data_IF_375918352231
#
_entry.id   IF_375918352231
#
_cell.length_a   1.000
_cell.length_b   1.000
_cell.length_c   1.000
_cell.angle_alpha   90.00
_cell.angle_beta   90.00
_cell.angle_gamma   90.00
#
_symmetry.space_group_name_H-M   'P 1'
#
loop_
_entity.id
_entity.type
_entity.pdbx_description
1 polymer ?
#
# COMPACT_ATOMS: atom_id res chain seq x y z
N UNK A 1 27.44 -36.28 56.42
CA UNK A 1 27.44 -36.32 55.61
C UNK A 1 25.41 -36.08 55.32
N UNK A 2 24.86 -36.50 56.38
CA UNK A 2 23.29 -36.62 56.19
C UNK A 2 22.28 -35.27 56.02
N UNK A 3 23.33 -34.06 56.61
CA UNK A 3 22.45 -32.39 56.55
C UNK A 3 22.12 -31.94 55.02
N UNK A 4 23.26 -32.72 54.10
CA UNK A 4 23.08 -32.10 52.66
C UNK A 4 22.03 -32.81 52.01
N UNK A 5 21.35 -34.07 52.62
CA UNK A 5 20.83 -34.51 51.88
C UNK A 5 19.45 -34.21 52.27
N UNK A 6 18.80 -34.09 53.31
CA UNK A 6 17.83 -33.06 53.94
C UNK A 6 17.71 -31.85 52.91
N UNK A 7 18.77 -31.17 53.07
CA UNK A 7 18.51 -30.30 52.57
C UNK A 7 18.02 -30.25 50.77
N UNK A 8 18.87 -31.83 50.29
CA UNK A 8 18.09 -31.59 48.70
C UNK A 8 16.70 -32.05 48.24
N UNK A 9 16.14 -33.39 49.63
CA UNK A 9 15.04 -33.38 49.38
C UNK A 9 13.83 -32.60 49.62
N UNK A 10 14.25 -31.47 50.31
CA UNK A 10 13.37 -30.16 50.50
C UNK A 10 13.53 -29.58 49.30
N UNK A 11 14.16 -29.42 48.56
CA UNK A 11 14.32 -28.92 47.40
C UNK A 11 13.31 -29.00 46.59
N UNK A 12 13.60 -31.03 46.18
CA UNK A 12 12.92 -31.46 45.20
C UNK A 12 11.43 -31.58 45.57
N UNK A 13 11.65 -31.27 46.76
CA UNK A 13 9.55 -31.75 47.37
C UNK A 13 9.23 -30.46 47.05
N UNK A 14 9.75 -28.98 47.07
CA UNK A 14 9.53 -27.41 46.96
C UNK A 14 9.27 -27.47 45.20
N UNK A 15 10.36 -28.01 44.75
CA UNK A 15 10.42 -27.75 43.31
C UNK A 15 8.76 -28.64 42.65
N UNK A 16 8.96 -29.80 43.29
CA UNK A 16 7.49 -30.61 42.94
C UNK A 16 6.33 -30.19 42.60
N UNK A 17 6.22 -29.07 43.97
CA UNK A 17 4.86 -28.59 44.51
C UNK A 17 5.03 -27.53 43.83
N UNK A 18 5.98 -26.56 43.64
CA UNK A 18 5.68 -25.66 42.33
C UNK A 18 5.31 -25.99 40.90
N UNK A 19 5.50 -26.88 40.73
CA UNK A 19 5.57 -27.62 38.98
C UNK A 19 3.74 -28.13 39.02
N UNK A 20 3.45 -28.88 40.33
CA UNK A 20 1.90 -28.89 40.18
C UNK A 20 1.29 -27.56 39.79
N UNK A 21 1.48 -26.80 41.10
CA UNK A 21 1.00 -24.97 40.48
C UNK A 21 0.90 -24.32 39.78
N UNK A 22 2.20 -24.68 38.88
CA UNK A 22 2.03 -24.05 37.68
C UNK A 22 1.05 -24.80 36.58
N UNK A 23 1.20 -26.22 36.73
CA UNK A 23 0.37 -27.27 36.25
C UNK A 23 -1.00 -26.96 35.95
N UNK A 24 -2.06 -26.59 37.78
CA UNK A 24 -3.03 -26.17 37.90
C UNK A 24 -3.89 -24.79 37.49
N UNK A 25 -2.74 -23.82 37.26
CA UNK A 25 -2.69 -22.22 36.64
C UNK A 25 -2.88 -22.86 35.43
N UNK A 26 -2.39 -23.49 34.74
CA UNK A 26 -2.09 -23.47 33.27
C UNK A 26 -3.72 -24.56 32.79
N UNK A 27 -4.09 -25.58 33.59
CA UNK A 27 -4.89 -26.05 33.23
C UNK A 27 -6.64 -24.97 33.43
N UNK A 28 -6.77 -24.27 34.66
CA UNK A 28 -7.31 -23.14 34.98
C UNK A 28 -7.32 -21.94 34.00
N UNK A 29 -6.32 -21.41 33.19
CA UNK A 29 -6.10 -20.85 32.31
C UNK A 29 -6.90 -21.33 31.05
N UNK A 30 -6.45 -22.58 30.46
CA UNK A 30 -6.78 -23.49 29.28
C UNK A 30 -8.78 -23.43 28.92
N UNK A 31 -9.04 -24.07 30.40
CA UNK A 31 -10.03 -23.75 30.69
C UNK A 31 -10.85 -22.51 30.89
N UNK A 32 -10.69 -21.05 30.83
CA UNK A 32 -11.01 -20.07 30.74
C UNK A 32 -10.93 -19.75 29.34
N UNK A 33 -10.19 -20.02 28.43
CA UNK A 33 -10.11 -20.04 27.13
C UNK A 33 -11.18 -20.67 26.11
N UNK A 34 -11.51 -21.85 26.73
CA UNK A 34 -12.62 -23.18 26.22
C UNK A 34 -13.93 -22.41 26.59
N UNK A 35 -13.83 -21.71 27.11
CA UNK A 35 -14.81 -20.90 27.83
C UNK A 35 -15.30 -20.37 26.75
N UNK A 36 -14.38 -19.32 26.48
CA UNK A 36 -14.69 -17.99 25.47
C UNK A 36 -15.04 -18.53 24.20
N UNK A 37 -14.60 -19.92 23.96
CA UNK A 37 -14.84 -19.94 22.25
C UNK A 37 -16.49 -20.85 22.59
N UNK A 38 -16.51 -21.47 23.63
CA UNK A 38 -18.04 -22.25 24.01
C UNK A 38 -19.08 -20.60 23.48
N UNK A 39 -18.94 -19.89 24.42
CA UNK A 39 -19.86 -18.90 24.44
C UNK A 39 -19.96 -17.95 23.08
N UNK A 40 -19.09 -18.22 22.00
CA UNK A 40 -19.05 -18.28 20.56
C UNK A 40 -19.41 -18.22 19.88
N UNK A 41 -20.05 -19.66 20.01
CA UNK A 41 -21.05 -20.95 19.08
C UNK A 41 -22.60 -20.88 19.32
N UNK A 42 -22.77 -20.02 19.78
CA UNK A 42 -24.04 -19.96 20.31
C UNK A 42 -25.14 -18.84 19.62
N UNK A 43 -25.25 -18.44 19.08
CA UNK A 43 -26.33 -17.36 18.25
C UNK A 43 -26.41 -17.94 16.70
N UNK A 44 -27.27 -18.05 16.55
CA UNK A 44 -28.33 -17.67 14.98
C UNK A 44 -29.85 -17.60 14.97
N UNK A 45 -30.54 -16.57 14.67
CA UNK A 45 -30.54 -15.54 13.82
C UNK A 45 -31.57 -14.76 14.45
N UNK A 46 -31.57 -13.07 14.54
CA UNK A 46 -32.77 -12.44 14.49
C UNK A 46 -32.66 -11.00 14.19
N UNK A 47 -32.46 -10.38 13.25
CA UNK A 47 -33.42 -8.70 12.55
C UNK A 47 -32.30 -7.54 13.15
N UNK A 48 -31.56 -6.37 12.05
CA UNK A 48 -31.47 -5.65 12.41
C UNK A 48 -32.45 -4.28 13.05
N UNK A 49 -32.23 -2.72 12.53
CA UNK A 49 -31.39 -2.55 12.35
C UNK A 49 -30.23 -1.41 13.83
N UNK A 50 -29.45 -0.95 13.15
CA UNK A 50 -28.63 0.33 13.52
C UNK A 50 -27.89 0.71 14.95
N UNK A 51 -26.74 1.01 15.22
CA UNK A 51 -25.83 1.52 15.85
C UNK A 51 -24.38 1.40 15.74
N UNK A 52 -23.92 1.89 14.92
CA UNK A 52 -22.32 2.52 15.44
C UNK A 52 -21.89 1.68 16.43
N UNK A 53 -20.67 1.05 15.84
CA UNK A 53 -19.01 1.20 16.22
C UNK A 53 -18.57 0.39 15.37
N UNK A 54 -17.87 0.09 14.35
CA UNK A 54 -16.90 -0.86 13.66
C UNK A 54 -15.96 -0.19 14.01
N UNK A 55 -14.93 -0.63 15.00
CA UNK A 55 -13.78 -0.15 15.49
C UNK A 55 -12.52 -0.94 14.51
N UNK A 56 -11.58 0.53 13.79
CA UNK A 56 -10.56 0.23 13.00
C UNK A 56 -9.51 -0.86 13.24
N UNK A 57 -9.83 -1.48 15.10
CA UNK A 57 -8.98 -1.91 15.80
C UNK A 57 -8.44 -3.46 15.20
N UNK A 58 -9.73 -4.16 15.04
CA UNK A 58 -9.43 -5.26 14.72
C UNK A 58 -8.79 -5.66 13.62
N UNK A 59 -8.67 -5.21 12.46
CA UNK A 59 -7.36 -5.06 10.73
C UNK A 59 -6.43 -4.87 11.08
N UNK A 60 -5.53 -3.54 12.38
CA UNK A 60 -4.66 -3.36 12.88
C UNK A 60 -4.01 -4.61 13.66
N UNK A 61 -4.73 -4.89 14.44
CA UNK A 61 -4.22 -6.60 15.41
C UNK A 61 -4.41 -7.79 14.76
N UNK A 62 -5.19 -7.49 13.32
CA UNK A 62 -4.70 -8.73 12.25
C UNK A 62 -3.07 -8.99 12.09
N UNK A 63 -2.77 -7.40 11.67
CA UNK A 63 -1.63 -6.96 11.23
C UNK A 63 -0.44 -7.39 12.02
N UNK A 64 -0.26 -7.09 13.42
CA UNK A 64 0.49 -7.35 14.42
C UNK A 64 0.77 -9.13 14.68
N UNK A 65 0.22 -9.74 13.60
CA UNK A 65 0.33 -11.45 13.76
C UNK A 65 1.78 -11.70 13.37
N UNK A 66 2.73 -11.29 14.43
CA UNK A 66 4.06 -11.69 15.09
C UNK A 66 4.87 -12.41 13.45
N UNK A 67 3.92 -13.98 13.62
CA UNK A 67 4.71 -14.96 12.15
C UNK A 67 4.63 -14.06 11.02
N UNK A 68 4.03 -13.40 10.92
CA UNK A 68 3.27 -13.25 8.93
C UNK A 68 4.20 -12.16 8.88
N UNK A 69 4.66 -11.34 9.77
CA UNK A 69 5.78 -9.93 9.43
C UNK A 69 7.33 -10.38 9.36
N UNK A 70 7.52 -11.44 9.91
CA UNK A 70 9.03 -12.06 10.24
C UNK A 70 9.10 -12.77 8.58
N UNK A 71 8.31 -13.60 7.88
CA UNK A 71 8.23 -13.64 7.06
C UNK A 71 8.38 -12.54 5.78
N UNK A 72 7.04 -11.57 5.92
CA UNK A 72 6.96 -10.23 4.82
C UNK A 72 7.94 -9.33 5.14
N UNK A 73 8.92 -9.17 5.82
CA UNK A 73 10.31 -8.56 6.13
C UNK A 73 10.88 -9.31 5.65
N UNK A 74 11.44 -10.31 4.90
CA UNK A 74 12.35 -11.03 4.66
C UNK A 74 12.18 -11.06 3.35
N UNK A 75 10.60 -11.21 2.88
CA UNK A 75 10.77 -11.40 1.30
C UNK A 75 10.98 -9.80 0.92
N UNK A 76 10.67 -9.15 1.37
CA UNK A 76 10.83 -7.39 0.79
C UNK A 76 12.31 -7.22 0.91
N UNK A 77 13.32 -7.84 2.23
CA UNK A 77 14.91 -7.60 1.95
C UNK A 77 15.04 -8.54 0.71
N UNK A 78 14.70 -9.29 0.54
CA UNK A 78 15.33 -10.23 -0.48
C UNK A 78 15.11 -9.39 -2.19
N UNK A 79 13.82 -9.57 -2.01
CA UNK A 79 13.02 -8.36 -3.38
C UNK A 79 13.91 -7.58 -3.73
N UNK A 80 14.64 -6.67 -2.53
CA UNK A 80 14.95 -5.23 -2.76
C UNK A 80 16.66 -5.58 -2.51
N UNK A 81 17.17 -6.39 -2.35
CA UNK A 81 17.82 -6.46 -2.65
C UNK A 81 18.86 -6.96 -4.08
N UNK A 82 17.69 -7.95 -4.56
CA UNK A 82 17.94 -8.43 -5.97
C UNK A 82 17.45 -7.04 -7.15
N UNK A 83 16.70 -6.40 -6.37
CA UNK A 83 16.60 -5.09 -7.44
C UNK A 83 17.86 -4.06 -7.19
N UNK A 84 18.70 -4.17 -5.83
CA UNK A 84 20.07 -3.33 -5.89
C UNK A 84 20.83 -3.58 -6.59
N UNK A 85 21.05 -5.09 -6.67
CA UNK A 85 21.96 -6.35 -7.66
C UNK A 85 21.52 -5.87 -9.20
N UNK A 86 19.96 -6.18 -9.84
CA UNK A 86 19.89 -5.29 -10.36
C UNK A 86 20.47 -3.87 -11.05
N UNK A 87 20.39 -3.59 -10.34
CA UNK A 87 20.84 -1.75 -10.49
C UNK A 87 22.27 -1.48 -10.44
N UNK A 88 23.15 -1.86 -9.57
CA UNK A 88 24.12 -1.82 -9.46
C UNK A 88 25.19 -2.79 -10.68
N UNK A 89 24.15 -3.80 -11.28
CA UNK A 89 25.15 -4.15 -12.79
C UNK A 89 24.39 -3.59 -13.86
N UNK A 90 23.42 -2.90 -13.61
CA UNK A 90 22.91 -1.78 -14.59
C UNK A 90 24.44 -0.40 -14.64
N UNK A 91 24.37 0.26 -13.67
CA UNK A 91 25.09 0.90 -13.07
C UNK A 91 26.50 1.12 -13.15
N UNK A 92 27.09 -0.09 -13.54
CA UNK A 92 28.64 -0.52 -13.62
C UNK A 92 29.24 -0.33 -15.48
N UNK A 93 28.07 0.37 -15.92
CA UNK A 93 28.18 0.39 -17.51
C UNK A 93 28.38 -1.04 -18.39
N UNK A 94 28.27 -2.01 -17.39
CA UNK A 94 28.20 -3.65 -17.73
C UNK A 94 27.14 -3.96 -19.08
N UNK A 95 26.21 -2.73 -19.43
CA UNK A 95 24.99 -3.57 -19.89
C UNK A 95 24.51 -1.69 -20.42
N UNK A 96 24.44 -1.72 -21.53
CA UNK A 96 23.86 -0.20 -21.89
C UNK A 96 22.77 0.06 -21.11
N UNK A 97 22.51 1.84 -20.61
CA UNK A 97 21.61 2.50 -19.56
C UNK A 97 20.46 2.17 -19.97
N UNK A 98 19.67 1.68 -21.88
CA UNK A 98 18.16 1.61 -21.60
C UNK A 98 17.91 -0.12 -21.73
N UNK A 99 19.15 -1.22 -21.32
CA UNK A 99 18.87 -2.05 -20.79
C UNK A 99 18.24 -2.18 -19.71
N UNK A 100 18.94 -1.15 -18.60
CA UNK A 100 18.39 -0.62 -17.23
C UNK A 100 16.95 -0.55 -17.05
N UNK A 101 16.16 0.33 -17.70
CA UNK A 101 14.82 0.20 -17.18
C UNK A 101 14.03 -1.08 -17.95
N UNK A 102 14.44 -1.59 -19.39
CA UNK A 102 13.75 -2.96 -19.40
C UNK A 102 14.03 -4.20 -18.54
N UNK A 103 15.10 -4.22 -18.09
CA UNK A 103 15.65 -4.86 -16.83
C UNK A 103 14.05 -4.57 -15.54
N UNK A 104 14.70 -3.73 -15.08
CA UNK A 104 13.39 -3.24 -14.14
C UNK A 104 11.79 -3.44 -14.71
N UNK A 105 11.81 -3.23 -15.66
CA UNK A 105 10.10 -3.37 -15.76
C UNK A 105 9.94 -4.81 -15.80
N UNK A 106 10.74 -5.47 -16.49
CA UNK A 106 10.66 -6.98 -16.83
C UNK A 106 10.66 -7.70 -15.48
N UNK A 107 11.46 -7.15 -14.36
CA UNK A 107 11.26 -7.61 -12.87
C UNK A 107 10.24 -7.06 -12.04
N UNK A 108 9.26 -5.51 -12.29
CA UNK A 108 8.46 -5.39 -11.81
C UNK A 108 7.25 -6.46 -12.72
N UNK A 109 7.39 -6.42 -13.42
CA UNK A 109 6.01 -7.67 -14.47
C UNK A 109 6.18 -8.37 -13.86
N UNK A 110 7.13 -9.43 -13.87
CA UNK A 110 7.38 -10.65 -12.86
C UNK A 110 6.90 -10.86 -11.70
N UNK A 111 7.28 -9.67 -10.66
CA UNK A 111 6.52 -9.47 -9.49
C UNK A 111 4.71 -9.55 -9.35
N UNK A 112 4.40 -8.56 -10.34
CA UNK A 112 2.81 -8.42 -10.47
C UNK A 112 2.67 -9.87 -10.82
N UNK A 113 3.40 -10.15 -11.76
CA UNK A 113 2.59 -11.27 -12.26
C UNK A 113 2.63 -12.47 -11.27
N UNK A 114 3.83 -13.01 -10.80
CA UNK A 114 3.91 -13.37 -9.34
C UNK A 114 2.81 -13.27 -8.36
N UNK A 115 2.92 -12.29 -7.75
CA UNK A 115 1.49 -11.51 -6.84
C UNK A 115 0.09 -11.89 -7.47
N UNK A 116 -0.36 -12.06 -8.73
CA UNK A 116 -1.20 -12.09 -9.09
C UNK A 116 -1.30 -13.77 -9.40
N UNK A 117 -0.65 -14.22 -9.27
CA UNK A 117 -0.47 -15.91 -8.99
C UNK A 117 -1.02 -16.32 -7.69
N UNK A 118 -0.13 -15.93 -7.14
CA UNK A 118 -0.33 -16.03 -5.35
C UNK A 118 -1.59 -15.65 -4.73
N UNK A 119 -1.98 -14.41 -5.63
CA UNK A 119 -3.09 -14.03 -4.96
C UNK A 119 -4.06 -15.09 -5.74
N UNK A 120 -4.37 -15.75 -6.29
CA UNK A 120 -5.20 -16.94 -6.85
C UNK A 120 -5.04 -17.93 -6.11
N UNK A 121 -4.03 -18.06 -5.31
CA UNK A 121 -3.79 -19.05 -4.20
C UNK A 121 -4.04 -19.05 -2.67
N UNK A 122 -4.51 -17.52 -2.33
CA UNK A 122 -4.81 -17.15 -1.32
C UNK A 122 -3.19 -17.07 -0.35
N UNK A 123 -2.30 -16.83 -0.72
CA UNK A 123 -0.93 -16.94 0.03
C UNK A 123 -0.74 -15.82 0.71
N UNK A 124 -0.73 -15.75 1.87
CA UNK A 124 -0.39 -15.01 2.80
C UNK A 124 0.44 -13.94 2.39
N UNK A 125 1.43 -14.09 1.98
CA UNK A 125 2.76 -13.27 1.00
C UNK A 125 2.33 -12.57 -0.45
N UNK A 126 0.92 -12.82 -1.31
CA UNK A 126 0.99 -11.96 -2.47
C UNK A 126 0.65 -10.76 -2.24
N UNK A 127 0.02 -9.76 -1.27
CA UNK A 127 0.48 -8.46 -1.31
C UNK A 127 1.79 -7.84 -1.27
N UNK A 128 2.60 -8.29 -0.82
CA UNK A 128 4.10 -8.11 -0.21
C UNK A 128 4.82 -7.67 -1.80
N UNK A 129 4.86 -9.19 -2.38
CA UNK A 129 5.45 -9.29 -4.23
C UNK A 129 4.62 -7.64 -4.85
N UNK A 130 3.47 -7.86 -4.67
CA UNK A 130 2.71 -6.71 -5.24
C UNK A 130 3.20 -5.24 -5.43
N UNK A 131 3.49 -5.08 -3.89
CA UNK A 131 3.42 -4.01 -3.26
C UNK A 131 5.35 -3.32 -3.47
N UNK A 132 5.72 -4.19 -3.67
CA UNK A 132 7.07 -4.19 -4.44
C UNK A 132 7.79 -3.64 -5.28
N UNK A 133 6.50 -4.70 -6.39
CA UNK A 133 6.50 -4.45 -7.58
C UNK A 133 6.09 -2.65 -7.83
N UNK A 134 5.09 -2.62 -7.39
CA UNK A 134 4.54 -0.87 -7.22
C UNK A 134 6.03 0.12 -7.10
N UNK A 135 6.37 -0.26 -5.99
CA UNK A 135 7.37 0.77 -5.50
C UNK A 135 8.43 0.81 -6.67
N UNK A 136 9.11 -0.27 -7.02
CA UNK A 136 10.13 -0.86 -8.16
C UNK A 136 9.84 0.51 -9.35
N UNK A 137 8.42 -0.17 -9.72
CA UNK A 137 8.11 0.09 -10.87
C UNK A 137 8.34 1.96 -11.15
N UNK A 138 7.46 2.93 -9.78
CA UNK A 138 7.66 4.34 -9.36
C UNK A 138 8.76 4.52 -9.73
N UNK A 139 9.58 4.25 -8.90
CA UNK A 139 10.91 4.21 -8.99
C UNK A 139 11.76 4.29 -10.05
N UNK A 140 11.64 3.58 -11.12
CA UNK A 140 12.15 3.50 -12.47
C UNK A 140 11.33 4.47 -13.41
N UNK A 141 10.09 4.51 -13.11
CA UNK A 141 9.22 5.74 -13.73
C UNK A 141 9.75 7.09 -13.43
N UNK A 142 9.82 7.55 -12.27
CA UNK A 142 11.28 8.57 -11.75
C UNK A 142 12.39 8.73 -12.56
N UNK A 143 13.07 7.82 -12.52
CA UNK A 143 14.39 7.61 -13.03
C UNK A 143 14.55 7.91 -14.62
N UNK A 144 13.64 7.03 -15.01
CA UNK A 144 13.52 7.52 -16.33
C UNK A 144 12.68 8.62 -16.91
N UNK A 145 11.99 9.19 -16.62
CA UNK A 145 11.63 10.97 -16.56
C UNK A 145 13.18 11.67 -16.33
N UNK A 146 13.48 11.82 -15.13
CA UNK A 146 14.72 12.81 -14.53
C UNK A 146 15.33 12.38 -15.68
N UNK A 147 16.07 11.83 -16.17
CA UNK A 147 17.13 11.14 -17.44
C UNK A 147 16.76 11.71 -18.90
N UNK A 148 15.52 12.43 -18.95
CA UNK A 148 14.81 12.67 -20.10
C UNK A 148 14.45 11.62 -20.94
N UNK A 149 14.44 10.08 -20.92
CA UNK A 149 14.14 9.13 -22.02
C UNK A 149 12.44 8.17 -22.07
N UNK A 150 12.15 8.77 -21.59
CA UNK A 150 10.42 9.01 -21.49
C UNK A 150 9.76 10.49 -21.52
N UNK A 151 9.42 10.68 -23.06
CA UNK A 151 8.39 11.34 -22.69
C UNK A 151 7.28 11.56 -21.83
N UNK A 152 6.77 13.04 -21.19
CA UNK A 152 5.68 12.85 -19.87
C UNK A 152 4.06 12.20 -20.17
N UNK A 153 3.93 12.13 -21.19
CA UNK A 153 2.92 11.67 -21.93
C UNK A 153 2.91 10.03 -21.65
N UNK A 154 3.68 9.37 -22.09
CA UNK A 154 4.06 7.96 -21.76
C UNK A 154 4.07 7.24 -19.98
N UNK A 155 4.80 8.55 -19.53
CA UNK A 155 5.09 8.66 -17.80
C UNK A 155 3.66 8.06 -17.08
N UNK A 156 2.84 9.40 -17.02
CA UNK A 156 1.67 9.15 -16.69
C UNK A 156 0.63 8.45 -17.22
N UNK A 157 0.91 7.62 -18.72
CA UNK A 157 0.28 6.55 -19.10
C UNK A 157 0.49 5.09 -18.43
N UNK A 158 2.02 5.33 -18.35
CA UNK A 158 2.10 3.81 -17.36
C UNK A 158 1.67 4.26 -15.61
N UNK A 159 1.86 4.99 -15.40
CA UNK A 159 1.62 5.51 -13.92
C UNK A 159 0.18 5.23 -13.99
N UNK A 160 -0.65 5.72 -14.78
CA UNK A 160 -2.61 5.64 -15.08
C UNK A 160 -2.61 3.76 -14.88
N UNK A 161 -1.94 3.20 -15.55
CA UNK A 161 -1.48 1.54 -15.69
C UNK A 161 -1.74 0.72 -14.66
N UNK A 162 -0.34 1.66 -13.85
CA UNK A 162 0.46 0.79 -12.32
C UNK A 162 -1.17 0.96 -11.60
N UNK A 163 -1.50 2.21 -11.46
CA UNK A 163 -2.88 2.55 -10.37
C UNK A 163 -3.94 1.83 -10.74
N UNK A 164 -4.46 1.69 -12.34
CA UNK A 164 -5.48 0.51 -12.80
C UNK A 164 -5.23 -0.86 -12.11
N UNK A 165 -4.26 -0.97 -12.10
CA UNK A 165 -3.61 -2.86 -12.07
C UNK A 165 -3.75 -3.32 -10.17
N UNK A 166 -2.95 -1.83 -9.60
CA UNK A 166 -3.42 -1.95 -8.13
C UNK A 166 -4.40 -2.06 -7.64
N UNK A 167 -5.48 -1.02 -8.19
CA UNK A 167 -6.93 -1.04 -8.26
C UNK A 167 -7.71 -2.29 -8.57
N UNK A 168 -7.33 -2.82 -9.52
CA UNK A 168 -8.57 -4.06 -10.15
C UNK A 168 -7.76 -5.35 -8.92
N UNK A 169 -6.47 -5.42 -8.67
CA UNK A 169 -5.76 -6.53 -7.93
C UNK A 169 -6.82 -5.67 -6.18
N UNK A 170 -6.77 -4.87 -5.77
CA UNK A 170 -7.82 -4.63 -4.35
C UNK A 170 -8.77 -4.53 -4.23
N UNK A 171 -9.69 -4.29 -5.33
CA UNK A 171 -11.00 -4.93 -5.43
C UNK A 171 -11.33 -6.46 -5.77
N UNK A 172 -10.42 -6.80 -6.58
CA UNK A 172 -10.90 -8.32 -6.82
C UNK A 172 -10.11 -9.37 -5.82
N UNK A 173 -9.25 -8.92 -5.07
CA UNK A 173 -9.23 -9.63 -3.80
C UNK A 173 -9.23 -8.89 -2.32
N UNK A 174 -9.90 -8.40 -1.83
CA UNK A 174 -10.12 -7.36 -1.27
C UNK A 174 -8.83 -6.74 -0.19
N UNK A 175 -7.91 -6.92 -0.99
CA UNK A 175 -6.43 -6.03 -0.76
C UNK A 175 -6.31 -4.93 -0.71
N UNK A 176 -6.65 -4.05 0.76
CA UNK A 176 -6.52 -2.74 0.74
C UNK A 176 -4.63 -2.39 0.68
N UNK A 177 -3.79 -2.81 1.28
CA UNK A 177 -2.37 -2.30 0.65
C UNK A 177 -1.87 -2.20 -0.81
N UNK A 178 -2.11 -2.89 -1.41
CA UNK A 178 -1.56 -2.65 -3.06
C UNK A 178 -2.75 -1.33 -3.37
N UNK A 179 -3.71 -1.45 -3.27
CA UNK A 179 -4.55 0.16 -3.28
C UNK A 179 -3.85 1.46 -2.97
N UNK A 180 -3.69 1.37 -1.21
CA UNK A 180 -3.11 2.24 -0.97
C UNK A 180 -1.56 2.93 -1.42
N UNK A 181 -1.05 1.78 -1.72
CA UNK A 181 0.72 2.36 -2.39
C UNK A 181 0.66 2.56 -3.55
N UNK A 182 -0.33 1.90 -4.61
CA UNK A 182 -1.08 2.18 -5.95
C UNK A 182 -1.19 3.71 -6.20
N UNK A 183 -2.17 3.79 -5.41
CA UNK A 183 -3.02 5.49 -4.98
C UNK A 183 -2.01 6.83 -4.59
N UNK A 184 -1.33 6.07 -3.51
CA UNK A 184 -0.38 6.90 -2.76
C UNK A 184 0.84 7.09 -4.06
N UNK A 185 1.40 6.21 -3.87
CA UNK A 185 2.56 6.29 -4.79
C UNK A 185 2.43 6.93 -6.19
N UNK A 186 1.19 6.39 -6.45
CA UNK A 186 1.08 7.09 -8.23
C UNK A 186 0.33 8.82 -8.21
N UNK A 187 0.14 9.07 -7.32
CA UNK A 187 -0.48 10.65 -6.95
C UNK A 187 1.43 11.31 -6.92
N UNK A 188 2.00 10.82 -5.86
CA UNK A 188 3.36 11.28 -5.55
C UNK A 188 4.62 11.12 -6.28
N UNK A 189 4.44 10.19 -7.63
CA UNK A 189 5.45 10.02 -8.45
C UNK A 189 4.75 11.07 -9.80
N UNK A 190 3.55 11.09 -9.47
CA UNK A 190 2.93 12.78 -10.62
C UNK A 190 3.64 14.03 -10.49
N UNK A 191 3.32 13.87 -9.00
CA UNK A 191 3.76 15.21 -8.63
C UNK A 191 5.31 15.55 -8.87
N UNK A 192 5.96 14.85 -8.85
CA UNK A 192 7.44 14.57 -8.92
C UNK A 192 7.71 14.80 -10.15
N UNK A 193 6.90 13.93 -11.10
CA UNK A 193 6.95 14.23 -12.85
C UNK A 193 7.42 15.89 -13.20
N UNK A 194 5.74 16.88 -12.10
CA UNK A 194 5.71 18.14 -12.57
C UNK A 194 7.27 18.95 -12.62
N UNK A 195 8.11 18.95 -11.91
CA UNK A 195 9.59 19.33 -11.94
C UNK A 195 10.36 18.79 -12.71
N UNK A 196 10.97 19.81 -13.92
CA UNK A 196 11.23 21.20 -13.66
C UNK A 196 10.17 22.01 -14.86
N UNK A 197 8.95 21.15 -15.65
CA UNK A 197 8.06 22.03 -16.02
C UNK A 197 6.52 21.65 -15.79
N UNK A 198 5.95 22.46 -15.79
CA UNK A 198 4.78 21.82 -14.74
C UNK A 198 3.47 21.66 -15.99
N UNK A 199 2.93 20.19 -15.84
CA UNK A 199 2.44 19.59 -17.16
C UNK A 199 0.93 19.43 -16.10
N UNK A 200 0.25 20.21 -15.52
CA UNK A 200 -0.91 20.35 -14.44
C UNK A 200 -2.32 19.03 -15.34
N UNK A 201 -2.43 19.69 -16.50
CA UNK A 201 -3.63 18.98 -16.83
C UNK A 201 -3.42 17.27 -16.78
N UNK A 202 -2.07 16.57 -17.27
CA UNK A 202 -2.12 15.18 -17.03
C UNK A 202 -1.78 14.78 -15.34
N UNK A 203 -1.34 15.47 -14.65
CA UNK A 203 -1.17 15.06 -13.02
C UNK A 203 -2.71 15.43 -12.90
N UNK A 204 -4.00 16.30 -12.90
CA UNK A 204 -5.03 16.38 -12.98
C UNK A 204 -5.95 14.64 -13.10
N UNK A 205 -5.80 14.78 -14.66
CA UNK A 205 -6.66 13.59 -15.23
C UNK A 205 -5.80 12.30 -14.56
N UNK A 206 -4.47 11.99 -13.78
CA UNK A 206 -4.50 11.33 -13.06
C UNK A 206 -4.47 11.03 -11.77
N UNK A 207 -4.99 12.07 -10.96
CA UNK A 207 -5.74 12.19 -9.97
C UNK A 207 -6.99 11.68 -10.06
N UNK A 208 -7.62 12.31 -11.18
CA UNK A 208 -8.95 12.05 -11.48
C UNK A 208 -9.46 10.13 -11.28
N UNK A 209 -8.39 9.43 -12.14
CA UNK A 209 -8.59 8.52 -12.21
C UNK A 209 -8.12 7.50 -10.45
N UNK A 210 -7.34 8.28 -9.79
CA UNK A 210 -7.06 8.05 -8.66
C UNK A 210 -8.22 8.11 -7.76
N UNK A 211 -9.23 8.98 -7.46
CA UNK A 211 -10.41 9.51 -7.21
C UNK A 211 -11.57 8.69 -7.45
N UNK A 212 -11.11 7.97 -9.07
CA UNK A 212 -11.95 7.04 -9.33
C UNK A 212 -11.64 5.99 -8.85
N UNK A 213 -10.94 5.25 -9.10
CA UNK A 213 -10.38 3.92 -8.02
C UNK A 213 -10.03 4.06 -6.83
N UNK A 214 -10.32 4.79 -5.74
CA UNK A 214 -10.73 5.16 -4.39
C UNK A 214 -12.53 5.02 -4.25
N UNK A 215 -12.76 5.77 -5.52
CA UNK A 215 -14.57 5.57 -5.03
C UNK A 215 -15.04 4.17 -5.30
N UNK A 216 -14.37 3.56 -6.53
CA UNK A 216 -14.36 1.91 -6.74
C UNK A 216 -14.37 1.19 -5.68
N UNK A 217 -13.15 1.26 -4.96
CA UNK A 217 -12.75 0.43 -3.84
C UNK A 217 -13.52 0.77 -2.25
N UNK A 218 -14.28 2.11 -1.95
CA UNK A 218 -14.63 2.56 -0.91
C UNK A 218 -15.78 1.74 -1.06
N UNK A 219 -16.69 1.05 -2.38
CA UNK A 219 -17.53 0.20 -1.98
C UNK A 219 -17.61 -0.98 -1.46
N UNK A 220 -15.93 -1.66 -1.40
CA UNK A 220 -15.54 -2.90 -1.01
C UNK A 220 -15.10 -3.01 0.19
N UNK A 221 -15.12 -2.14 0.75
CA UNK A 221 -15.23 -1.93 2.64
C UNK A 221 -13.34 -1.92 2.62
N UNK A 222 -13.06 -0.16 1.98
CA UNK A 222 -12.03 -0.13 2.20
C UNK A 222 -11.90 1.41 2.43
N UNK A 223 -10.62 1.65 3.57
CA UNK A 223 -11.16 3.06 4.57
C UNK A 223 -11.37 4.09 4.11
N UNK A 224 -12.15 4.58 4.95
CA UNK A 224 -12.96 6.26 4.39
C UNK A 224 -11.56 7.32 4.47
N UNK A 225 -10.53 6.83 5.01
CA UNK A 225 -9.48 7.76 4.95
C UNK A 225 -8.86 8.12 3.86
N UNK A 226 -8.33 7.46 3.24
CA UNK A 226 -7.90 6.82 1.73
C UNK A 226 -8.75 8.38 0.97
N UNK A 227 -10.10 8.28 0.59
CA UNK A 227 -11.00 9.08 0.46
C UNK A 227 -10.22 10.57 0.48
N UNK A 228 -10.54 11.13 1.63
CA UNK A 228 -9.96 11.95 2.08
C UNK A 228 -8.51 12.56 2.13
N UNK A 229 -7.45 11.78 2.12
CA UNK A 229 -6.15 11.89 1.79
C UNK A 229 -5.84 12.06 0.66
N UNK A 230 -7.08 11.78 -0.67
CA UNK A 230 -6.24 11.77 -1.56
C UNK A 230 -7.47 13.23 -2.65
N UNK A 231 -8.49 13.33 -1.58
CA UNK A 231 -9.00 14.40 -2.22
C UNK A 231 -8.51 15.93 -1.95
N UNK A 232 -7.55 15.90 -0.47
CA UNK A 232 -6.70 16.93 0.01
C UNK A 232 -5.26 17.10 -1.33
N UNK A 233 -5.16 15.86 -1.57
CA UNK A 233 -3.81 16.17 -2.47
C UNK A 233 -4.00 16.81 -3.54
N UNK A 234 -5.31 16.72 -3.88
CA UNK A 234 -6.18 17.04 -5.21
C UNK A 234 -6.37 18.66 -5.14
N UNK A 235 -7.21 19.05 -3.90
CA UNK A 235 -7.24 20.54 -3.91
C UNK A 235 -5.88 20.94 -3.69
N UNK A 236 -4.82 20.53 -2.87
CA UNK A 236 -3.98 21.32 -2.81
C UNK A 236 -2.93 21.06 -4.60
N UNK A 237 -2.93 20.48 -5.47
CA UNK A 237 -2.55 20.46 -6.58
C UNK A 237 -3.11 21.24 -7.74
N UNK A 238 -4.97 21.64 -7.37
CA UNK A 238 -5.46 22.30 -8.08
C UNK A 238 -5.21 23.82 -7.21
N UNK A 239 -4.93 23.79 -5.84
CA UNK A 239 -4.25 25.15 -5.41
C UNK A 239 -3.28 25.69 -6.36
N UNK A 240 -2.00 24.84 -6.10
CA UNK A 240 -1.23 25.02 -7.15
C UNK A 240 -0.97 25.62 -9.02
N UNK A 241 -2.29 25.10 -9.55
CA UNK A 241 -2.80 25.24 -10.68
C UNK A 241 -3.15 26.68 -10.93
N UNK A 242 -4.16 27.22 -9.79
CA UNK A 242 -4.43 28.00 -9.74
C UNK A 242 -3.60 29.71 -9.78
N UNK A 243 -2.82 29.17 -8.51
CA UNK A 243 -1.66 30.26 -7.99
C UNK A 243 -1.22 30.39 -9.09
N UNK A 244 -0.44 29.63 -10.21
CA UNK A 244 0.26 29.78 -10.91
C UNK A 244 -0.35 30.26 -12.08
N UNK A 245 -1.45 30.09 -12.37
CA UNK A 245 -2.45 30.66 -13.74
C UNK A 245 -2.56 32.12 -13.15
N UNK A 246 -3.12 32.56 -12.07
CA UNK A 246 -3.24 33.94 -11.49
C UNK A 246 -2.17 34.74 -11.66
N UNK A 247 -1.13 33.77 -11.36
CA UNK A 247 0.38 35.14 -11.12
C UNK A 247 0.59 35.31 -12.57
N UNK A 248 0.54 34.38 -14.05
CA UNK A 248 1.04 34.52 -15.42
C UNK A 248 -0.32 35.64 -15.60
N UNK A 249 -1.27 35.58 -15.38
CA UNK A 249 -2.40 35.97 -16.01
C UNK A 249 -2.22 37.77 -15.11
N UNK A 250 -1.50 37.72 -14.14
CA UNK A 250 -1.63 39.40 -13.14
C UNK A 250 -0.36 40.22 -14.01
N UNK A 251 0.29 38.97 -14.56
CA UNK A 251 1.39 39.62 -14.96
C UNK A 251 1.64 40.20 -16.64
N UNK A 252 0.56 39.64 -16.87
CA UNK A 252 -0.05 40.26 -18.65
C UNK A 252 1.39 39.51 -19.80
N UNK A 253 1.83 38.30 -18.96
CA UNK A 253 2.34 36.94 -20.38
C UNK A 253 1.25 36.64 -20.56
N UNK A 254 1.56 35.94 -22.18
CA UNK A 254 0.96 35.08 -23.18
C UNK A 254 0.67 33.49 -21.76
N UNK A 255 0.08 32.73 -22.04
CA UNK A 255 -0.67 31.48 -20.64
C UNK A 255 0.31 30.93 -21.84
N UNK A 256 1.57 30.30 -21.26
CA UNK A 256 1.94 29.29 -22.19
C UNK A 256 0.86 27.74 -22.82
N UNK A 257 0.44 27.33 -23.82
CA UNK A 257 -0.33 26.35 -23.99
C UNK A 257 -0.18 25.17 -22.91
N UNK A 258 0.97 24.94 -22.57
CA UNK A 258 1.36 23.81 -21.75
C UNK A 258 0.47 24.17 -19.90
N UNK A 259 -0.03 25.27 -19.62
CA UNK A 259 -0.92 25.68 -18.75
C UNK A 259 -2.40 25.21 -19.11
N UNK A 260 -2.54 25.03 -20.10
CA UNK A 260 -3.65 24.96 -20.47
C UNK A 260 -5.62 24.96 -19.85
N UNK A 261 -5.40 26.60 -20.03
CA UNK A 261 -6.32 26.79 -19.62
C UNK A 261 -7.78 26.05 -19.56
N UNK A 262 -8.18 25.96 -20.96
CA UNK A 262 -9.04 25.27 -21.55
C UNK A 262 -9.73 24.12 -20.75
N UNK A 263 -8.53 23.58 -20.21
CA UNK A 263 -8.62 22.25 -19.67
C UNK A 263 -9.03 22.27 -17.79
N UNK A 264 -8.86 23.80 -17.37
CA UNK A 264 -9.61 23.66 -15.94
C UNK A 264 -10.77 23.51 -15.73
N UNK A 265 -11.55 23.85 -16.45
CA UNK A 265 -13.14 24.40 -16.42
C UNK A 265 -13.57 22.85 -16.58
N UNK A 266 -13.35 22.15 -17.65
CA UNK A 266 -13.86 20.22 -17.72
C UNK A 266 -13.31 19.35 -16.58
N UNK A 267 -11.94 19.65 -15.88
CA UNK A 267 -11.55 19.02 -15.35
C UNK A 267 -12.03 18.53 -14.11
N UNK A 268 -12.58 20.32 -13.80
CA UNK A 268 -13.40 20.70 -12.65
C UNK A 268 -14.74 20.46 -12.53
N UNK A 269 -15.60 19.85 -13.38
CA UNK A 269 -16.98 19.60 -13.75
C UNK A 269 -16.48 17.60 -13.55
N UNK A 270 -15.16 17.26 -14.04
CA UNK A 270 -15.47 15.74 -13.96
C UNK A 270 -15.41 15.35 -12.62
N UNK A 271 -14.13 16.62 -12.00
CA UNK A 271 -14.22 16.24 -10.28
C UNK A 271 -15.47 16.27 -9.35
N UNK A 272 -16.30 17.26 -9.99
CA UNK A 272 -17.46 17.40 -9.27
C UNK A 272 -18.74 16.32 -9.56
N UNK A 273 -18.23 15.63 -10.64
CA UNK A 273 -19.38 14.35 -10.93
C UNK A 273 -18.80 13.22 -10.06
N UNK A 274 -17.36 12.71 -9.65
CA UNK A 274 -17.24 12.23 -8.77
C UNK A 274 -17.21 12.42 -7.48
N UNK A 275 -17.31 13.51 -7.31
CA UNK A 275 -17.93 13.53 -5.83
C UNK A 275 -19.19 13.77 -5.87
N UNK A 276 -20.55 13.77 -6.29
CA UNK A 276 -21.47 14.51 -6.67
C UNK A 276 -22.22 13.01 -5.76
#
# INVERSE_FOLDING_TARGET
MDNARLSLEDRVEELAHEVRELKDQMAQMVRRVDSFQVVSNVSQPLASPASLQETPSSELSYWFGIPTLFSSISAVSFILVIALLLRTIVDQDFINQELGSIVGIAYATLLICLGYSRYSKSHPLAPTYVTCALLIMFSILLETHSRGFIPVWLAYAALGLTLIVSTVLGVRHSASIPLWVGVLGSSLVGIALEFPSPHYPQLMILLLVANASVYIGSKVSIWLGLRWTLFAISLFVWHLWTVQLRTLLLRGREVPEELALNWFLPLLGAFALVYA
#
